data_IF_123081536434
#
_entry.id   IF_123081536434
#
_cell.length_a   1.000
_cell.length_b   1.000
_cell.length_c   1.000
_cell.angle_alpha   90.00
_cell.angle_beta   90.00
_cell.angle_gamma   90.00
#
_symmetry.space_group_name_H-M   'P 1'
#
loop_
_entity.id
_entity.type
_entity.pdbx_description
1 polymer ?
#
# COMPACT_ATOMS: atom_id res chain seq x y z
N UNK A 1 2.33 -11.27 -7.24
CA UNK A 1 3.87 -10.93 -7.74
C UNK A 1 4.01 -11.88 -8.89
N UNK A 2 4.23 -12.88 -9.20
CA UNK A 2 4.98 -13.62 -9.93
C UNK A 2 3.51 -13.69 -11.50
N UNK A 3 2.58 -13.69 -11.06
CA UNK A 3 2.05 -13.03 -12.49
C UNK A 3 2.02 -12.08 -12.68
N UNK A 4 2.11 -10.68 -12.35
CA UNK A 4 2.53 -9.18 -12.55
C UNK A 4 3.56 -9.04 -13.33
N UNK A 5 4.78 -9.30 -12.25
CA UNK A 5 5.88 -9.96 -13.68
C UNK A 5 6.12 -10.88 -14.64
N UNK A 6 5.32 -11.50 -14.88
CA UNK A 6 4.60 -12.31 -16.49
C UNK A 6 4.00 -11.37 -17.34
N UNK A 7 3.47 -9.97 -16.94
CA UNK A 7 2.44 -9.39 -17.57
C UNK A 7 1.26 -9.83 -17.59
N UNK A 8 0.95 -10.89 -16.40
CA UNK A 8 -0.30 -11.36 -16.64
C UNK A 8 -1.49 -10.57 -16.11
N UNK A 9 -1.95 -9.03 -16.80
CA UNK A 9 -2.73 -7.91 -15.52
C UNK A 9 -3.94 -8.42 -15.40
N UNK A 10 -4.59 -8.76 -16.48
CA UNK A 10 -5.94 -9.62 -16.46
C UNK A 10 -5.80 -10.49 -15.25
N UNK A 11 -5.47 -11.69 -15.48
CA UNK A 11 -5.32 -12.65 -13.94
C UNK A 11 -5.51 -12.08 -12.80
N UNK A 12 -4.17 -10.84 -12.85
CA UNK A 12 -4.07 -10.40 -11.38
C UNK A 12 -5.28 -9.76 -11.25
N UNK A 13 -5.95 -8.95 -12.09
CA UNK A 13 -7.55 -7.78 -11.96
C UNK A 13 -8.32 -9.02 -12.05
N UNK A 14 -8.68 -9.93 -12.00
CA UNK A 14 -10.08 -10.90 -11.72
C UNK A 14 -9.57 -11.53 -10.48
N UNK A 15 -8.65 -12.19 -9.92
CA UNK A 15 -8.39 -12.60 -8.75
C UNK A 15 -8.47 -12.11 -7.82
N UNK A 16 -8.19 -10.29 -7.97
CA UNK A 16 -8.60 -9.05 -7.08
C UNK A 16 -10.43 -9.33 -6.94
N UNK A 17 -10.78 -9.01 -8.25
CA UNK A 17 -12.14 -8.70 -8.18
C UNK A 17 -13.13 -9.99 -7.67
N UNK A 18 -12.28 -11.23 -7.88
CA UNK A 18 -12.96 -12.01 -7.37
C UNK A 18 -12.79 -12.43 -5.63
N UNK A 19 -12.02 -11.76 -4.77
CA UNK A 19 -12.02 -11.75 -3.48
C UNK A 19 -12.75 -10.55 -3.14
N UNK A 20 -13.26 -9.05 -3.85
CA UNK A 20 -14.08 -8.37 -3.50
C UNK A 20 -15.53 -8.66 -3.52
N UNK A 21 -15.69 -9.35 -4.46
CA UNK A 21 -16.80 -9.91 -4.72
C UNK A 21 -17.36 -10.74 -3.75
N UNK A 22 -16.59 -11.74 -3.20
CA UNK A 22 -16.43 -12.80 -1.93
C UNK A 22 -16.51 -12.33 -0.60
N UNK A 23 -15.98 -11.27 -0.72
CA UNK A 23 -16.28 -10.68 0.68
C UNK A 23 -17.27 -9.23 0.80
N UNK A 24 -18.41 -8.91 -0.44
CA UNK A 24 -18.96 -8.00 -0.60
C UNK A 24 -18.71 -6.78 -0.23
N UNK A 25 -19.58 -6.12 0.63
CA UNK A 25 -19.48 -5.00 1.39
C UNK A 25 -18.26 -4.65 2.61
N UNK A 26 -17.45 -5.96 2.24
CA UNK A 26 -16.45 -5.40 3.47
C UNK A 26 -15.45 -4.48 2.95
N UNK A 27 -14.38 -4.45 3.52
CA UNK A 27 -13.27 -3.94 3.57
C UNK A 27 -12.28 -4.57 3.19
N UNK A 28 -11.94 -4.51 1.32
CA UNK A 28 -10.88 -5.10 0.84
C UNK A 28 -9.22 -4.14 0.53
N UNK A 29 -8.26 -4.65 1.13
CA UNK A 29 -6.83 -4.08 0.94
C UNK A 29 -5.95 -5.07 0.60
N UNK A 30 -5.64 -4.09 -0.74
CA UNK A 30 -4.64 -5.08 -1.55
C UNK A 30 -2.82 -4.79 -1.20
N UNK A 31 -2.63 -5.68 -0.75
CA UNK A 31 -0.67 -5.48 -0.49
C UNK A 31 -0.18 -5.52 -1.35
N UNK A 32 0.00 -4.70 -2.39
CA UNK A 32 1.12 -4.83 -3.69
C UNK A 32 2.69 -5.38 -3.28
N UNK A 33 3.06 -5.07 -2.48
CA UNK A 33 4.75 -5.51 -1.60
C UNK A 33 5.76 -4.11 -2.77
N UNK A 34 5.54 -3.07 -2.41
CA UNK A 34 6.18 -2.23 -3.28
C UNK A 34 7.99 -2.07 -3.60
N UNK A 35 8.04 -2.93 -2.60
CA UNK A 35 9.88 -2.88 -2.69
C UNK A 35 10.12 -4.43 -3.41
N UNK A 36 9.44 -5.01 -4.07
CA UNK A 36 9.79 -6.29 -4.88
C UNK A 36 9.37 -5.58 -6.11
N UNK A 37 8.44 -4.37 -6.59
CA UNK A 37 7.92 -4.08 -7.81
C UNK A 37 9.04 -2.58 -8.15
N UNK A 38 8.80 -2.93 -9.59
CA UNK A 38 9.04 -1.55 -10.44
C UNK A 38 8.64 -0.26 -10.48
N UNK A 39 8.76 1.07 -10.61
CA UNK A 39 7.79 1.91 -10.69
C UNK A 39 6.59 1.63 -11.39
N UNK A 40 6.84 1.32 -12.67
CA UNK A 40 5.82 0.73 -14.05
C UNK A 40 5.16 -0.16 -13.36
N UNK A 41 5.73 -1.26 -12.23
CA UNK A 41 4.68 -2.28 -12.17
C UNK A 41 3.91 -1.35 -11.07
N UNK A 42 4.28 -0.90 -9.94
CA UNK A 42 3.29 -0.03 -9.04
C UNK A 42 2.13 0.64 -9.82
N UNK A 43 2.34 1.68 -10.79
CA UNK A 43 1.46 1.98 -11.23
C UNK A 43 0.45 1.73 -12.27
N UNK A 44 0.83 0.21 -12.74
CA UNK A 44 -0.52 -0.72 -12.93
C UNK A 44 -0.93 -1.00 -12.13
N UNK A 45 -0.44 -1.51 -11.16
CA UNK A 45 -0.98 -2.27 -10.17
C UNK A 45 -1.64 -1.55 -9.27
N UNK A 46 -1.71 -0.01 -9.30
CA UNK A 46 -2.84 0.98 -8.93
C UNK A 46 -3.98 0.92 -9.78
N UNK A 47 -3.49 0.92 -10.90
CA UNK A 47 -5.23 0.83 -12.12
C UNK A 47 -5.75 -0.25 -11.70
N UNK A 48 -4.85 -1.33 -11.89
CA UNK A 48 -5.72 -3.22 -11.52
C UNK A 48 -6.71 -3.12 -10.40
N UNK A 49 -5.89 -2.71 -9.17
CA UNK A 49 -6.09 -2.22 -7.72
C UNK A 49 -7.47 -1.87 -7.63
N UNK A 50 -7.73 -0.54 -8.26
CA UNK A 50 -8.91 0.31 -8.25
C UNK A 50 -10.00 -0.40 -9.51
N UNK A 51 -9.84 -0.30 -10.62
CA UNK A 51 -10.51 -1.09 -11.48
C UNK A 51 -11.33 -2.95 -11.24
N UNK A 52 -10.59 -3.15 -10.21
CA UNK A 52 -10.73 -4.43 -9.65
C UNK A 52 -11.95 -4.56 -8.35
N UNK A 53 -12.31 -3.11 -8.01
CA UNK A 53 -12.83 -2.45 -7.06
C UNK A 53 -12.77 -2.85 -5.39
N UNK A 54 -11.33 -2.89 -4.96
CA UNK A 54 -10.56 -3.19 -3.79
C UNK A 54 -10.76 -1.85 -3.39
N UNK A 55 -10.79 -1.43 -1.77
CA UNK A 55 -11.18 -0.43 -1.09
C UNK A 55 -9.75 0.47 -0.81
N UNK A 56 -8.82 -0.43 -0.58
CA UNK A 56 -7.45 0.34 -0.22
C UNK A 56 -6.51 -0.32 -0.86
N UNK A 57 -4.90 0.18 -1.48
CA UNK A 57 -4.00 -0.06 -1.74
C UNK A 57 -3.09 0.18 -0.52
N UNK A 58 -2.03 -1.20 -0.50
CA UNK A 58 -1.87 -1.03 0.59
C UNK A 58 -0.07 -1.42 0.20
N UNK A 59 1.30 -0.28 0.65
CA UNK A 59 2.60 -0.62 0.64
C UNK A 59 3.16 -2.36 1.02
N UNK A 60 3.01 -2.40 1.75
CA UNK A 60 3.64 -3.69 2.33
C UNK A 60 3.26 -4.51 3.45
N UNK A 61 3.62 -5.81 3.45
CA UNK A 61 3.18 -6.74 4.22
C UNK A 61 4.21 -6.26 5.60
N UNK A 62 5.06 -5.94 5.54
CA UNK A 62 6.11 -5.71 6.78
C UNK A 62 7.26 -6.81 7.32
N UNK A 63 6.98 -7.85 6.38
CA UNK A 63 7.92 -9.39 6.41
C UNK A 63 9.08 -9.34 4.79
N UNK A 64 9.08 -8.43 4.43
CA UNK A 64 9.56 -8.46 3.44
C UNK A 64 10.89 -7.55 3.51
N UNK A 65 11.84 -6.90 2.45
CA UNK A 65 13.19 -6.48 2.68
C UNK A 65 13.13 -4.64 2.72
N UNK A 66 12.04 -4.22 2.65
CA UNK A 66 11.77 -3.07 2.64
C UNK A 66 10.29 -2.39 3.12
N UNK A 67 10.17 -1.84 3.95
CA UNK A 67 8.54 -1.13 4.02
C UNK A 67 8.44 0.27 3.13
N UNK A 68 6.86 1.16 3.49
CA UNK A 68 7.05 2.12 2.66
C UNK A 68 8.11 3.50 2.90
N UNK A 69 8.12 3.79 1.69
CA UNK A 69 8.87 5.19 1.59
C UNK A 69 7.88 6.54 1.28
N UNK A 70 8.22 7.60 0.90
CA UNK A 70 7.67 8.53 0.29
C UNK A 70 8.00 8.68 -1.00
N UNK A 71 8.53 8.18 -1.97
CA UNK A 71 8.58 7.84 -3.06
C UNK A 71 7.07 6.94 -3.79
N UNK A 72 7.00 6.25 -3.00
CA UNK A 72 6.32 5.18 -3.46
C UNK A 72 4.86 5.41 -2.82
N UNK A 73 4.94 6.20 -1.58
CA UNK A 73 3.26 6.58 -1.29
C UNK A 73 2.69 7.81 -2.42
N UNK A 74 3.72 8.41 -2.53
CA UNK A 74 3.38 9.55 -3.64
C UNK A 74 3.16 9.15 -4.92
N UNK A 75 3.48 8.02 -5.76
CA UNK A 75 3.29 7.39 -6.94
C UNK A 75 1.85 6.51 -6.47
N UNK A 76 1.82 5.88 -5.56
CA UNK A 76 0.68 5.19 -5.47
C UNK A 76 -0.84 6.48 -5.48
N UNK A 77 -0.11 7.23 -4.70
CA UNK A 77 -1.75 8.32 -4.58
C UNK A 77 -1.65 9.05 -5.86
N UNK A 78 -0.82 9.11 -6.80
CA UNK A 78 -1.17 10.02 -8.06
C UNK A 78 -1.65 8.98 -8.99
N UNK A 79 -1.22 7.46 -8.64
CA UNK A 79 -1.88 6.25 -9.25
C UNK A 79 -3.06 5.82 -9.62
N UNK A 80 -3.82 6.10 -7.96
CA UNK A 80 -4.98 6.11 -8.05
C UNK A 80 -6.09 6.77 -8.42
N UNK A 81 -5.70 8.46 -8.48
CA UNK A 81 -6.33 9.26 -8.70
C UNK A 81 -7.90 9.20 -8.50
N UNK A 82 -7.94 8.88 -7.15
CA UNK A 82 -9.01 9.27 -5.87
C UNK A 82 -10.24 7.54 -6.01
N UNK A 83 -9.23 7.11 -6.72
CA UNK A 83 -10.62 5.75 -7.26
C UNK A 83 -10.50 4.58 -5.87
N UNK A 84 -9.43 4.39 -5.24
CA UNK A 84 -9.33 4.07 -3.85
C UNK A 84 -8.10 4.53 -2.89
N UNK A 85 -8.37 4.38 -1.57
CA UNK A 85 -7.59 4.66 -0.57
C UNK A 85 -6.28 4.40 -0.50
N UNK A 86 -5.37 4.81 0.12
CA UNK A 86 -3.81 4.33 -0.09
C UNK A 86 -3.59 4.32 1.79
N UNK A 87 -2.61 3.29 1.93
CA UNK A 87 -2.45 2.66 3.06
C UNK A 87 -1.24 2.63 3.08
N UNK A 88 -0.22 3.45 3.63
CA UNK A 88 1.11 3.22 3.91
C UNK A 88 1.65 2.34 5.36
N UNK A 89 2.49 1.53 5.04
CA UNK A 89 2.89 0.23 6.13
C UNK A 89 4.30 0.15 5.78
N UNK A 90 4.72 0.43 7.11
CA UNK A 90 6.51 -0.19 7.47
C UNK A 90 6.92 0.84 7.26
N UNK A 91 8.56 0.61 7.91
CA UNK A 91 9.62 1.52 7.62
C UNK A 91 8.85 2.76 8.38
N UNK A 92 7.98 3.12 9.39
CA UNK A 92 7.02 4.28 9.70
C UNK A 92 8.18 4.40 11.11
N UNK A 93 8.51 5.83 11.64
CA UNK A 93 10.03 5.54 12.82
C UNK A 93 9.47 6.93 13.62
N UNK A 94 9.14 8.14 13.19
CA UNK A 94 8.84 9.00 13.86
C UNK A 94 7.75 9.79 13.66
N UNK A 95 7.17 10.63 14.45
CA UNK A 95 5.72 11.85 13.97
C UNK A 95 6.48 12.42 12.97
N UNK A 96 7.36 13.09 12.53
CA UNK A 96 7.68 13.54 11.34
C UNK A 96 7.34 12.51 9.82
N UNK A 97 7.45 10.74 9.74
CA UNK A 97 7.36 10.48 8.95
C UNK A 97 5.60 10.40 8.62
N UNK A 98 4.87 10.06 9.80
CA UNK A 98 4.00 10.26 9.68
C UNK A 98 3.26 11.18 9.10
N UNK A 99 3.66 12.20 9.58
CA UNK A 99 3.24 13.63 9.30
C UNK A 99 3.30 13.50 7.97
N UNK A 100 4.75 13.24 7.31
CA UNK A 100 4.70 13.25 5.43
C UNK A 100 4.20 12.48 4.88
N UNK A 101 3.68 10.94 5.71
CA UNK A 101 2.76 10.22 4.58
C UNK A 101 1.68 10.65 4.31
N UNK A 102 1.32 11.50 5.85
CA UNK A 102 -0.47 11.95 5.48
C UNK A 102 -0.44 13.29 4.76
N UNK A 103 0.62 14.03 4.91
CA UNK A 103 0.63 15.33 3.58
C UNK A 103 0.71 14.86 2.31
N UNK A 104 1.55 13.55 2.12
CA UNK A 104 1.47 13.25 0.77
C UNK A 104 0.40 12.27 0.16
N UNK A 105 -0.79 12.42 1.13
CA UNK A 105 -2.35 11.85 0.67
C UNK A 105 -2.66 10.72 1.16
N UNK A 106 -2.26 9.85 1.70
CA UNK A 106 -2.00 8.51 2.35
C UNK A 106 -3.32 8.65 3.76
N UNK A 107 -4.81 7.94 3.38
CA UNK A 107 -5.23 7.66 4.30
C UNK A 107 -5.42 7.02 5.11
N UNK A 108 -4.27 6.07 5.36
CA UNK A 108 -4.33 5.05 6.86
C UNK A 108 -2.73 5.02 7.09
N UNK A 109 -2.34 4.87 7.81
CA UNK A 109 -0.77 4.86 8.02
C UNK A 109 -0.60 2.74 9.26
N UNK A 110 0.22 2.64 8.89
CA UNK A 110 0.66 1.10 9.26
C UNK A 110 1.64 0.49 9.99
N UNK A 111 1.78 1.46 11.15
CA UNK A 111 2.93 0.84 12.24
C UNK A 111 3.15 0.37 13.40
N UNK A 112 3.53 -0.95 13.51
CA UNK A 112 3.57 -1.45 15.28
C UNK A 112 4.60 -0.24 16.20
N UNK A 113 4.79 0.88 15.87
CA UNK A 113 5.27 1.55 16.65
C UNK A 113 4.96 2.65 17.28
N UNK A 114 3.63 3.02 16.90
CA UNK A 114 3.06 4.10 16.91
C UNK A 114 2.81 4.00 18.36
N UNK A 115 2.54 3.47 19.44
CA UNK A 115 2.39 3.47 20.68
C UNK A 115 3.52 4.22 21.82
N UNK A 116 4.79 3.83 20.92
CA UNK A 116 6.21 4.24 21.41
C UNK A 116 6.69 5.45 20.96
N UNK A 117 6.13 5.60 19.58
CA UNK A 117 6.09 6.97 18.50
C UNK A 117 5.67 8.66 19.72
N UNK A 118 4.51 7.76 20.15
CA UNK A 118 3.42 8.61 20.32
C UNK A 118 3.53 9.42 21.65
N UNK A 119 4.50 7.86 22.92
CA UNK A 119 5.20 8.28 24.10
C UNK A 119 6.39 9.16 23.68
N UNK A 120 6.66 9.63 22.78
CA UNK A 120 8.02 10.33 22.83
C UNK A 120 9.17 9.11 22.83
N UNK A 121 9.15 7.92 22.94
CA UNK A 121 9.81 6.73 23.05
C UNK A 121 10.80 6.67 21.86
N UNK A 122 12.01 6.10 21.42
CA UNK A 122 12.38 5.74 19.94
C UNK A 122 12.32 4.58 19.51
N UNK A 123 11.65 4.56 19.06
CA UNK A 123 11.83 3.22 17.64
C UNK A 123 12.47 2.51 17.19
N UNK A 124 12.82 1.73 17.91
CA UNK A 124 13.75 1.44 17.30
C UNK A 124 13.71 -0.54 16.13
N UNK A 125 13.93 -0.54 15.11
CA UNK A 125 13.93 -1.83 14.72
C UNK A 125 13.13 -1.80 13.28
N UNK A 126 12.71 -2.32 12.19
CA UNK A 126 11.94 -2.42 11.28
C UNK A 126 10.69 -1.66 10.98
#
# INVERSE_FOLDING_TARGET
>A
IGRLKNGEYDAVREDIRAVKQAVGDKVLKVIIETCLLTDDEKRKMCDIVCEAGADYIKTSTGFSTAGANFHDVELMVKGVHGRCKVKAAGGISTVEDMEKFLALGADRLGTSRAVKILNGEQAKGY
#
